data_IF_984742625977
#
_entry.id   IF_984742625977
#
_cell.length_a   1.000
_cell.length_b   1.000
_cell.length_c   1.000
_cell.angle_alpha   90.00
_cell.angle_beta   90.00
_cell.angle_gamma   90.00
#
_symmetry.space_group_name_H-M   'P 1'
#
loop_
_entity.id
_entity.type
_entity.pdbx_description
1 polymer ?
#
# COMPACT_ATOMS: atom_id res chain seq x y z
N UNK A 1 -4.10 -26.12 31.27
CA UNK A 1 -2.77 -25.69 30.26
C UNK A 1 -3.33 -24.71 29.98
N UNK A 2 -3.12 -23.47 30.57
CA UNK A 2 -4.20 -22.32 30.17
C UNK A 2 -3.31 -22.05 28.83
N UNK A 3 -3.86 -21.60 27.60
CA UNK A 3 -3.74 -21.07 26.51
C UNK A 3 -2.90 -19.41 26.93
N UNK A 4 -1.78 -19.34 26.69
CA UNK A 4 -1.02 -18.43 26.57
C UNK A 4 -1.25 -17.92 25.39
N UNK A 5 -2.45 -16.84 24.82
CA UNK A 5 -2.22 -16.50 23.72
C UNK A 5 -1.79 -15.16 24.44
N UNK A 6 -0.44 -14.34 23.37
CA UNK A 6 0.20 -13.20 23.39
C UNK A 6 -0.76 -11.86 23.59
N UNK A 7 -0.61 -10.67 24.60
CA UNK A 7 -1.82 -10.03 24.20
C UNK A 7 -1.05 -9.08 22.91
N UNK A 8 -1.98 -8.31 22.05
CA UNK A 8 -2.10 -7.85 21.28
C UNK A 8 -0.95 -6.59 21.47
N UNK A 9 -0.76 -5.57 20.85
CA UNK A 9 -0.40 -4.14 21.36
C UNK A 9 -1.27 -3.50 21.76
N UNK A 10 -1.13 -2.48 22.47
CA UNK A 10 -2.17 -1.47 22.99
C UNK A 10 -2.15 -0.57 22.30
N UNK A 11 -0.95 -0.23 21.49
CA UNK A 11 -1.66 0.36 20.17
C UNK A 11 -2.39 0.09 19.08
N UNK A 12 -2.76 -1.26 18.90
CA UNK A 12 -3.82 -2.10 18.14
C UNK A 12 -5.18 -2.81 18.89
N UNK A 13 -5.21 -2.60 19.98
CA UNK A 13 -6.35 -3.04 21.23
C UNK A 13 -7.64 -2.17 20.82
N UNK A 14 -7.24 -0.79 20.59
CA UNK A 14 -8.54 -0.15 20.71
C UNK A 14 -9.53 0.04 19.38
N UNK A 15 -8.29 -0.09 17.92
CA UNK A 15 -8.89 0.13 16.66
C UNK A 15 -9.46 -1.17 16.39
N UNK A 16 -9.17 -2.09 17.11
CA UNK A 16 -9.44 -3.55 16.46
C UNK A 16 -10.29 -3.43 17.08
N UNK A 17 -11.08 -3.25 18.34
CA UNK A 17 -12.31 -3.22 19.11
C UNK A 17 -13.30 -2.10 18.33
N UNK A 18 -12.99 -1.22 17.80
CA UNK A 18 -13.72 -0.59 17.10
C UNK A 18 -14.31 -0.82 15.69
N UNK A 19 -12.68 -1.55 15.06
CA UNK A 19 -13.23 -2.09 13.52
C UNK A 19 -13.35 -3.38 13.26
N UNK A 20 -13.41 -4.13 13.87
CA UNK A 20 -14.35 -5.73 14.44
C UNK A 20 -15.88 -5.86 13.78
N UNK A 21 -16.65 -4.79 14.40
CA UNK A 21 -17.80 -5.04 14.04
C UNK A 21 -18.44 -4.90 12.77
N UNK A 22 -17.18 -3.56 11.80
CA UNK A 22 -17.69 -3.17 10.79
C UNK A 22 -17.04 -4.26 9.67
N UNK A 23 -15.88 -4.79 10.02
CA UNK A 23 -15.62 -5.94 9.31
C UNK A 23 -16.29 -6.97 9.09
N UNK A 24 -16.72 -7.52 10.23
CA UNK A 24 -17.81 -8.89 10.64
C UNK A 24 -18.92 -8.67 9.60
N UNK A 25 -19.43 -7.18 9.80
CA UNK A 25 -20.61 -6.76 8.88
C UNK A 25 -20.16 -7.01 6.95
N UNK A 26 -18.94 -6.33 7.13
CA UNK A 26 -18.56 -6.12 5.48
C UNK A 26 -18.38 -7.63 5.09
N UNK A 27 -17.97 -8.79 5.89
CA UNK A 27 -17.69 -10.38 5.41
C UNK A 27 -18.80 -11.00 5.23
N UNK A 28 -20.13 -10.58 6.29
CA UNK A 28 -21.21 -10.89 5.98
C UNK A 28 -22.15 -10.52 4.45
N UNK A 29 -22.14 -9.53 4.04
CA UNK A 29 -22.52 -8.65 2.86
C UNK A 29 -22.06 -9.29 1.83
N UNK A 30 -21.16 -9.97 2.40
CA UNK A 30 -20.09 -11.06 0.87
C UNK A 30 -20.39 -12.33 1.19
N UNK A 31 -21.58 -13.29 1.97
CA UNK A 31 -22.15 -13.88 1.93
C UNK A 31 -23.55 -14.38 0.76
N UNK A 32 -22.95 -15.23 -0.25
CA UNK A 32 -24.28 -15.34 -1.63
C UNK A 32 -24.92 -14.29 -2.41
N UNK A 33 -24.84 -13.79 -3.40
CA UNK A 33 -25.48 -12.76 -4.00
C UNK A 33 -26.55 -13.05 -4.16
N UNK A 34 -27.68 -12.38 -3.18
CA UNK A 34 -29.21 -12.56 -3.46
C UNK A 34 -29.24 -11.81 -4.50
N UNK A 35 -29.74 -11.91 -5.65
CA UNK A 35 -30.15 -11.88 -7.07
C UNK A 35 -30.89 -10.49 -7.07
N UNK A 36 -31.68 -10.09 -6.25
CA UNK A 36 -33.21 -9.67 -5.82
C UNK A 36 -32.40 -8.50 -4.89
N UNK A 37 -31.21 -8.13 -4.70
CA UNK A 37 -30.62 -7.25 -4.20
C UNK A 37 -29.78 -6.64 -4.83
N UNK A 38 -29.86 -5.66 -5.10
CA UNK A 38 -28.68 -4.38 -5.86
C UNK A 38 -27.45 -4.12 -4.26
N UNK A 39 -26.60 -4.51 -4.52
CA UNK A 39 -25.81 -3.84 -3.40
C UNK A 39 -24.86 -2.68 -3.70
N UNK A 40 -25.24 -1.19 -3.22
CA UNK A 40 -24.65 -0.18 -3.56
C UNK A 40 -23.26 -0.10 -2.73
N UNK A 41 -22.58 -0.89 -1.05
CA UNK A 41 -21.89 -0.73 -0.23
C UNK A 41 -20.57 -1.11 -0.78
N UNK A 42 -20.41 -1.98 -2.05
CA UNK A 42 -19.26 -2.31 -2.31
C UNK A 42 -19.12 -1.48 -3.40
N UNK A 43 -17.36 -0.92 -3.06
CA UNK A 43 -16.62 0.02 -4.06
C UNK A 43 -16.15 -0.93 -5.22
N UNK A 44 -15.76 -1.99 -4.77
CA UNK A 44 -14.85 -2.66 -6.32
C UNK A 44 -16.09 -3.43 -7.33
N UNK A 45 -15.76 -3.47 -8.25
CA UNK A 45 -16.30 -3.46 -9.69
C UNK A 45 -16.02 -4.98 -9.65
N UNK A 46 -17.16 -5.76 -9.18
CA UNK A 46 -17.00 -7.49 -9.51
C UNK A 46 -16.61 -8.07 -10.48
N UNK A 47 -16.50 -7.38 -11.95
CA UNK A 47 -16.14 -7.81 -12.96
C UNK A 47 -15.46 -7.31 -13.74
N UNK A 48 -14.14 -8.08 -13.95
CA UNK A 48 -13.06 -7.22 -14.75
C UNK A 48 -13.57 -7.53 -16.28
N UNK A 49 -12.83 -6.84 -16.81
CA UNK A 49 -13.53 -6.81 -18.90
C UNK A 49 -13.26 -8.12 -19.24
N UNK A 50 -13.69 -8.54 -19.92
CA UNK A 50 -13.93 -10.20 -20.54
C UNK A 50 -12.27 -10.07 -21.37
N UNK A 51 -11.75 -9.12 -21.70
CA UNK A 51 -10.75 -8.72 -22.84
C UNK A 51 -9.42 -9.01 -21.81
N UNK A 52 -9.81 -8.02 -20.31
CA UNK A 52 -8.65 -8.52 -19.44
C UNK A 52 -8.42 -9.38 -19.08
N UNK A 53 -9.26 -10.50 -18.78
CA UNK A 53 -9.26 -11.64 -18.53
C UNK A 53 -8.10 -12.50 -19.53
N UNK A 54 -8.80 -12.44 -20.52
CA UNK A 54 -8.05 -12.86 -22.05
C UNK A 54 -6.82 -12.65 -21.32
N UNK A 55 -6.24 -11.44 -21.85
CA UNK A 55 -4.96 -10.86 -22.07
C UNK A 55 -4.27 -11.65 -20.25
N UNK A 56 -4.86 -11.88 -19.54
CA UNK A 56 -4.14 -12.48 -18.16
C UNK A 56 -4.46 -13.85 -18.19
N UNK A 57 -5.29 -14.86 -18.87
CA UNK A 57 -5.10 -16.25 -19.50
C UNK A 57 -3.74 -16.28 -20.45
N UNK A 58 -3.84 -15.37 -21.65
CA UNK A 58 -2.73 -15.46 -22.61
C UNK A 58 -1.71 -15.77 -21.91
N UNK A 59 -1.20 -14.75 -21.06
CA UNK A 59 0.11 -14.48 -20.20
C UNK A 59 0.82 -15.61 -19.54
N UNK A 60 -0.60 -16.12 -18.74
CA UNK A 60 0.23 -17.36 -17.84
C UNK A 60 0.30 -18.44 -18.80
N UNK A 61 -0.44 -18.73 -19.57
CA UNK A 61 -0.38 -19.77 -20.55
C UNK A 61 1.09 -19.85 -21.71
N UNK A 62 1.19 -18.33 -21.97
CA UNK A 62 2.00 -18.55 -23.16
C UNK A 62 3.70 -17.45 -22.50
N UNK A 63 3.50 -17.00 -21.15
CA UNK A 63 4.80 -16.05 -20.93
C UNK A 63 5.42 -16.34 -18.96
N UNK A 64 4.37 -17.34 -18.88
CA UNK A 64 4.59 -17.60 -17.53
C UNK A 64 5.87 -18.66 -17.26
N UNK A 65 7.16 -18.01 -17.15
CA UNK A 65 8.42 -18.50 -16.97
C UNK A 65 8.98 -18.83 -15.12
N UNK A 66 9.52 -19.89 -15.33
CA UNK A 66 10.81 -20.10 -13.75
C UNK A 66 10.80 -18.90 -13.52
N UNK A 67 11.16 -17.86 -13.47
CA UNK A 67 12.55 -16.75 -13.77
C UNK A 67 11.25 -15.61 -13.61
N UNK A 68 9.92 -16.11 -14.15
CA UNK A 68 8.83 -14.73 -13.84
C UNK A 68 8.95 -14.94 -12.40
N UNK A 69 8.34 -15.72 -11.67
CA UNK A 69 7.83 -16.16 -10.14
C UNK A 69 9.40 -15.77 -9.36
N UNK A 70 10.88 -15.56 -9.75
CA UNK A 70 11.19 -14.84 -8.97
C UNK A 70 11.08 -13.84 -8.31
N UNK A 71 11.76 -13.18 -7.17
CA UNK A 71 12.14 -12.31 -6.45
C UNK A 71 12.65 -11.12 -7.47
N UNK A 72 11.64 -9.82 -7.79
CA UNK A 72 12.16 -8.74 -9.32
C UNK A 72 13.39 -8.06 -8.98
N UNK A 73 14.01 -8.04 -9.55
CA UNK A 73 15.59 -7.84 -9.57
C UNK A 73 15.90 -6.18 -9.12
N UNK A 74 14.70 -5.20 -9.11
CA UNK A 74 14.91 -3.92 -9.33
C UNK A 74 14.20 -3.70 -7.80
N UNK A 75 14.96 -2.68 -7.47
CA UNK A 75 14.79 -2.21 -6.09
C UNK A 75 13.44 -1.63 -5.49
N UNK A 76 12.70 -1.03 -6.44
CA UNK A 76 11.21 -0.55 -6.96
C UNK A 76 9.94 -1.71 -7.65
N UNK A 77 10.33 -3.02 -7.87
CA UNK A 77 10.22 -3.38 -8.66
C UNK A 77 10.51 -3.93 -9.87
N UNK A 78 9.49 -4.63 -10.81
CA UNK A 78 9.82 -4.99 -12.15
C UNK A 78 10.21 -3.80 -13.06
N UNK A 79 11.61 -4.26 -13.44
CA UNK A 79 11.32 -2.66 -14.59
C UNK A 79 11.09 -2.88 -15.34
N UNK A 80 10.81 -3.52 -16.39
CA UNK A 80 10.07 -3.73 -17.35
C UNK A 80 8.26 -3.09 -17.25
N UNK A 81 7.94 -3.25 -16.44
CA UNK A 81 6.34 -2.92 -15.73
C UNK A 81 6.95 -1.88 -15.05
N UNK A 82 7.68 -1.58 -14.45
CA UNK A 82 8.25 0.23 -14.08
C UNK A 82 8.03 1.20 -14.97
N UNK A 83 8.39 0.78 -16.65
CA UNK A 83 8.72 1.55 -17.67
C UNK A 83 7.36 1.53 -18.24
N UNK A 84 6.95 0.56 -18.52
CA UNK A 84 5.37 0.33 -19.13
C UNK A 84 4.59 0.96 -18.47
N UNK A 85 4.66 1.21 -16.87
CA UNK A 85 3.49 2.57 -16.24
C UNK A 85 4.37 4.21 -16.54
N UNK A 86 5.55 4.19 -16.39
CA UNK A 86 6.19 5.58 -17.04
C UNK A 86 5.45 5.68 -18.23
N UNK A 87 5.27 5.14 -19.17
CA UNK A 87 5.03 5.32 -20.82
C UNK A 87 3.12 5.57 -20.45
N UNK A 88 2.63 4.60 -19.76
CA UNK A 88 1.26 5.02 -19.64
C UNK A 88 0.99 6.23 -19.29
N UNK A 89 1.38 6.78 -17.95
CA UNK A 89 1.48 7.68 -17.29
C UNK A 89 1.80 9.01 -18.29
N UNK A 90 2.81 9.05 -18.16
CA UNK A 90 2.92 10.01 -19.74
C UNK A 90 2.28 10.51 -20.63
N UNK A 91 1.39 9.06 -21.43
CA UNK A 91 0.59 9.24 -22.82
C UNK A 91 -0.70 10.08 -22.41
N UNK A 92 -1.25 9.75 -20.63
CA UNK A 92 -2.70 10.08 -20.50
C UNK A 92 -2.31 11.31 -19.65
N UNK A 93 -1.71 11.52 -18.54
CA UNK A 93 -2.02 12.53 -17.92
C UNK A 93 -1.30 13.11 -18.05
N UNK A 94 0.00 13.85 -19.23
CA UNK A 94 0.53 15.06 -19.56
C UNK A 94 1.53 15.46 -18.39
N UNK A 95 1.88 15.29 -17.86
CA UNK A 95 2.87 15.67 -16.62
C UNK A 95 3.68 17.03 -16.63
N UNK A 96 3.58 17.86 -15.73
CA UNK A 96 4.21 19.08 -16.28
C UNK A 96 6.41 18.61 -16.10
N UNK A 97 6.45 17.42 -15.14
CA UNK A 97 7.32 16.90 -15.30
C UNK A 97 7.73 15.36 -15.93
N UNK A 98 8.46 15.16 -17.45
CA UNK A 98 8.39 13.31 -17.17
C UNK A 98 8.75 12.82 -16.26
N UNK A 99 7.52 11.78 -16.53
CA UNK A 99 7.57 10.70 -14.83
C UNK A 99 8.65 9.29 -15.83
N UNK A 100 9.98 9.56 -14.50
CA UNK A 100 11.27 8.10 -15.13
C UNK A 100 10.80 7.19 -14.23
N UNK A 101 11.51 5.74 -14.60
CA UNK A 101 11.03 4.87 -13.60
C UNK A 101 11.48 5.14 -12.73
N UNK A 102 12.91 5.55 -12.36
CA UNK A 102 13.19 6.21 -11.11
C UNK A 102 12.32 6.46 -10.24
N UNK A 103 11.32 7.51 -10.31
CA UNK A 103 10.04 8.07 -9.69
C UNK A 103 9.22 7.05 -8.90
N UNK A 104 9.17 5.84 -9.74
CA UNK A 104 8.23 4.56 -9.94
C UNK A 104 8.91 3.88 -8.99
N UNK A 105 7.77 2.65 -7.68
CA UNK A 105 7.92 1.94 -7.10
C UNK A 105 6.49 1.36 -6.99
N UNK A 106 6.52 -0.17 -7.42
CA UNK A 106 5.72 -1.06 -7.09
C UNK A 106 5.30 -1.14 -5.98
N UNK A 107 3.84 -1.73 -5.48
CA UNK A 107 3.71 -2.16 -4.56
C UNK A 107 2.50 -3.01 -4.19
N UNK A 108 2.09 -3.48 -3.40
CA UNK A 108 0.76 -4.72 -3.38
C UNK A 108 -0.79 -4.15 -3.00
N UNK A 109 -0.67 -3.40 -4.46
CA UNK A 109 -2.22 -2.50 -4.35
C UNK A 109 -1.82 -1.63 -3.81
N UNK A 110 -3.06 -0.39 -4.07
CA UNK A 110 -2.80 0.97 -3.14
C UNK A 110 -3.26 1.08 -1.53
N UNK A 111 -3.80 0.17 -1.16
CA UNK A 111 -4.07 0.15 0.29
C UNK A 111 -2.21 -0.11 0.94
N UNK A 112 -1.68 -0.80 0.24
CA UNK A 112 -0.34 -1.14 0.80
C UNK A 112 0.41 0.28 0.39
N UNK A 113 0.55 0.94 -0.58
CA UNK A 113 1.13 2.34 -0.96
C UNK A 113 0.72 3.32 0.06
N UNK A 114 -0.71 3.45 0.06
CA UNK A 114 -0.94 4.46 1.23
C UNK A 114 -0.18 4.06 2.71
N UNK A 115 -0.64 2.76 3.13
CA UNK A 115 0.37 2.12 4.24
C UNK A 115 1.87 2.38 4.69
N UNK A 116 2.74 2.27 3.28
CA UNK A 116 3.85 2.83 3.50
C UNK A 116 3.93 3.59 3.19
N UNK A 117 3.25 4.67 2.71
CA UNK A 117 3.38 6.43 2.22
C UNK A 117 3.21 6.90 4.31
N UNK A 118 2.01 7.01 4.38
CA UNK A 118 1.74 7.06 6.00
C UNK A 118 2.83 6.95 6.72
N UNK A 119 2.87 5.62 6.68
CA UNK A 119 4.41 5.27 8.03
C UNK A 119 5.83 5.85 7.84
N UNK A 120 6.23 5.86 6.41
CA UNK A 120 7.66 6.78 6.08
C UNK A 120 7.51 8.04 6.39
N UNK A 121 5.90 9.10 6.16
CA UNK A 121 6.06 10.39 6.76
C UNK A 121 5.78 10.63 8.46
N UNK A 122 5.39 9.56 9.05
CA UNK A 122 5.08 9.63 10.44
C UNK A 122 6.35 9.62 11.18
N UNK A 123 7.27 8.89 10.02
CA UNK A 123 8.65 8.09 10.53
C UNK A 123 9.67 9.35 10.28
N UNK A 124 9.10 10.26 8.90
CA UNK A 124 10.19 11.57 8.88
C UNK A 124 10.05 12.87 9.89
N UNK A 125 8.50 12.53 10.46
CA UNK A 125 7.78 14.01 11.10
C UNK A 125 9.01 13.52 12.96
N UNK A 126 8.55 12.20 13.16
CA UNK A 126 9.38 11.66 14.78
C UNK A 126 11.11 11.86 14.09
N UNK A 127 11.42 12.17 13.01
CA UNK A 127 12.84 12.17 13.21
C UNK A 127 13.29 13.72 13.42
N UNK A 128 12.73 14.34 12.30
CA UNK A 128 12.57 16.08 12.32
C UNK A 128 12.18 16.44 13.45
N UNK A 129 11.43 16.61 14.37
CA UNK A 129 11.18 17.02 15.75
C UNK A 129 12.36 16.59 16.69
N UNK A 130 12.70 14.80 16.67
CA UNK A 130 13.84 14.51 17.44
C UNK A 130 15.15 15.73 17.15
N UNK A 131 16.07 16.14 15.57
CA UNK A 131 16.38 16.70 15.56
C UNK A 131 16.43 18.07 16.11
N UNK A 132 15.11 19.10 15.96
CA UNK A 132 14.90 19.86 16.41
C UNK A 132 14.77 20.10 17.86
N UNK A 133 14.52 19.11 18.56
CA UNK A 133 15.00 19.34 19.95
C UNK A 133 16.27 18.32 20.67
N UNK A 134 16.90 18.16 20.15
CA UNK A 134 18.09 18.12 20.11
C UNK A 134 18.93 19.30 19.53
N UNK A 135 18.62 19.99 18.84
CA UNK A 135 19.68 21.09 18.28
C UNK A 135 18.67 22.68 19.52
N UNK A 136 17.49 22.20 19.79
CA UNK A 136 17.00 23.16 20.96
C UNK A 136 18.21 22.94 22.06
N UNK A 137 18.01 21.75 22.95
CA UNK A 137 18.66 21.54 24.05
C UNK A 137 20.33 22.12 23.29
N UNK A 138 21.06 21.72 22.65
CA UNK A 138 22.45 22.44 22.32
C UNK A 138 22.43 23.44 22.44
N UNK A 139 21.61 24.45 21.83
CA UNK A 139 21.50 25.74 21.63
C UNK A 139 21.43 26.17 23.63
N UNK A 140 20.57 25.33 24.11
CA UNK A 140 20.21 26.04 25.65
C UNK A 140 21.40 25.78 26.51
N UNK A 141 21.99 24.74 26.20
CA UNK A 141 23.59 24.22 26.49
C UNK A 141 24.42 25.38 26.50
N UNK A 142 24.68 25.81 25.06
CA UNK A 142 25.88 26.80 24.59
C UNK A 142 25.24 28.40 25.32
N UNK A 143 24.07 28.45 25.51
CA UNK A 143 23.61 30.08 25.88
C UNK A 143 23.95 30.02 27.59
N UNK A 144 23.53 28.74 28.34
CA UNK A 144 24.27 28.50 29.84
C UNK A 144 25.50 28.42 30.41
N UNK A 145 26.75 28.88 29.59
CA UNK A 145 28.03 28.85 29.52
C UNK A 145 28.76 30.04 29.03
N UNK A 146 27.85 31.09 29.11
CA UNK A 146 27.94 32.76 28.81
C UNK A 146 27.21 33.15 30.37
#
# INVERSE_FOLDING_TARGET
MADIIPPISSRMSNIIQALLPAATAAAADHAEPNPDFINFSVSNNNLLRPDLIEICKDAIAHDLIAETLNCPVGLGGDPSLMKSISKFLNKYFIPAIPITSVYLVTAWGAGFCLDTIASCISWALICTVMLVSQWFQHIQAYCLQL
#
